data_IF_171079936435
#
_entry.id   IF_171079936435
#
_cell.length_a   1.000
_cell.length_b   1.000
_cell.length_c   1.000
_cell.angle_alpha   90.00
_cell.angle_beta   90.00
_cell.angle_gamma   90.00
#
_symmetry.space_group_name_H-M   'P 1'
#
loop_
_entity.id
_entity.type
_entity.pdbx_description
1 polymer ?
#
# COMPACT_ATOMS: atom_id res chain seq x y z
N UNK A 1 -17.24 -3.23 -20.19
CA UNK A 1 -16.19 -4.41 -20.15
C UNK A 1 -15.87 -3.90 -18.46
N UNK A 2 -16.60 -4.87 -17.61
CA UNK A 2 -16.64 -4.46 -15.90
C UNK A 2 -15.93 -5.93 -15.36
N UNK A 3 -15.28 -6.83 -15.85
CA UNK A 3 -15.55 -8.00 -15.06
C UNK A 3 -13.52 -8.26 -15.26
N UNK A 4 -12.86 -8.60 -14.03
CA UNK A 4 -11.83 -9.24 -13.99
C UNK A 4 -11.40 -9.84 -14.63
N UNK A 5 -12.17 -10.83 -15.36
CA UNK A 5 -12.30 -12.09 -16.30
C UNK A 5 -11.92 -11.34 -17.59
N UNK A 6 -11.78 -10.01 -17.71
CA UNK A 6 -11.76 -9.42 -19.19
C UNK A 6 -10.53 -8.98 -19.75
N UNK A 7 -9.80 -8.37 -18.46
CA UNK A 7 -8.40 -8.17 -17.88
C UNK A 7 -7.80 -9.45 -18.20
N UNK A 8 -7.99 -10.24 -17.61
CA UNK A 8 -7.06 -11.49 -17.95
C UNK A 8 -7.40 -12.12 -18.84
N UNK A 9 -8.36 -11.98 -20.28
CA UNK A 9 -8.60 -12.50 -21.25
C UNK A 9 -7.63 -11.72 -22.13
N UNK A 10 -7.47 -10.55 -22.35
CA UNK A 10 -6.47 -9.68 -22.72
C UNK A 10 -5.37 -9.60 -22.25
N UNK A 11 -5.14 -10.07 -21.18
CA UNK A 11 -3.41 -10.69 -20.94
C UNK A 11 -3.06 -11.58 -21.73
N UNK A 12 -4.01 -12.71 -21.76
CA UNK A 12 -3.90 -14.00 -22.26
C UNK A 12 -3.73 -13.97 -23.51
N UNK A 13 -4.26 -13.03 -24.39
CA UNK A 13 -4.73 -12.85 -26.13
C UNK A 13 -3.32 -11.94 -26.46
N UNK A 14 -3.07 -11.28 -25.69
CA UNK A 14 -1.09 -10.64 -25.53
C UNK A 14 -0.38 -11.54 -25.92
N UNK A 15 -0.46 -12.17 -24.63
CA UNK A 15 1.02 -13.19 -24.34
C UNK A 15 1.27 -14.22 -24.65
N UNK A 16 0.30 -15.02 -25.49
CA UNK A 16 -0.21 -16.37 -25.75
C UNK A 16 -0.33 -16.37 -27.34
N UNK A 17 -1.32 -15.68 -27.88
CA UNK A 17 -1.54 -15.00 -29.32
C UNK A 17 -1.17 -14.15 -30.10
N UNK A 18 -0.19 -13.18 -29.26
CA UNK A 18 0.80 -12.41 -29.53
C UNK A 18 -0.32 -11.25 -30.32
N UNK A 19 -1.38 -11.28 -29.89
CA UNK A 19 -2.74 -10.05 -30.46
C UNK A 19 -2.63 -8.76 -29.44
N UNK A 20 -2.21 -7.61 -30.67
CA UNK A 20 -2.23 -5.98 -29.94
C UNK A 20 -3.41 -5.83 -29.47
N UNK A 21 -4.25 -6.09 -30.32
CA UNK A 21 -5.98 -5.65 -30.85
C UNK A 21 -6.63 -5.48 -29.50
N UNK A 22 -6.65 -6.43 -28.62
CA UNK A 22 -7.41 -6.00 -27.07
C UNK A 22 -6.71 -5.63 -26.58
N UNK A 23 -5.54 -5.59 -26.18
CA UNK A 23 -4.65 -4.20 -25.61
C UNK A 23 -5.06 -3.08 -25.88
N UNK A 24 -4.69 -2.43 -27.23
CA UNK A 24 -4.69 -0.93 -28.04
C UNK A 24 -6.51 -0.79 -27.52
N UNK A 25 -7.63 -1.73 -27.65
CA UNK A 25 -8.92 -0.97 -27.67
C UNK A 25 -8.93 -1.22 -25.75
N UNK A 26 -8.85 -1.89 -25.25
CA UNK A 26 -8.97 -1.43 -23.79
C UNK A 26 -7.36 0.36 -23.68
N UNK A 27 -6.56 0.36 -24.18
CA UNK A 27 -6.29 1.30 -23.77
C UNK A 27 -6.69 2.89 -24.27
N UNK A 28 -7.55 2.81 -25.58
CA UNK A 28 -8.43 3.68 -25.94
C UNK A 28 -9.58 4.13 -25.02
N UNK A 29 -10.03 2.72 -24.38
CA UNK A 29 -11.36 2.81 -22.93
C UNK A 29 -10.74 3.89 -22.21
N UNK A 30 -9.40 3.70 -21.95
CA UNK A 30 -8.50 3.91 -20.47
C UNK A 30 -7.46 5.38 -20.92
N UNK A 31 -7.37 5.78 -21.84
CA UNK A 31 -6.64 6.75 -22.53
C UNK A 31 -6.64 7.90 -21.51
N UNK A 32 -7.51 8.78 -21.05
CA UNK A 32 -7.60 9.53 -19.99
C UNK A 32 -6.95 9.45 -18.98
N UNK A 33 -6.99 8.19 -18.13
CA UNK A 33 -6.41 7.47 -17.30
C UNK A 33 -5.37 7.06 -17.12
N UNK A 34 -4.58 6.60 -18.08
CA UNK A 34 -3.55 6.47 -18.55
C UNK A 34 -2.56 7.36 -18.90
N UNK A 35 -3.19 8.38 -19.39
CA UNK A 35 -2.49 9.91 -19.23
C UNK A 35 -2.04 10.72 -18.29
N UNK A 36 -3.09 10.45 -17.41
CA UNK A 36 -2.83 10.96 -16.21
C UNK A 36 -1.83 10.44 -15.12
N UNK A 37 -1.69 8.82 -15.49
CA UNK A 37 -0.80 8.19 -15.30
C UNK A 37 1.05 7.91 -15.70
N UNK A 38 0.51 8.77 -17.05
CA UNK A 38 1.89 8.96 -17.81
C UNK A 38 2.43 7.46 -18.00
N UNK A 39 1.44 6.60 -18.05
CA UNK A 39 1.72 5.46 -18.76
C UNK A 39 2.37 5.25 -20.14
N UNK A 40 3.70 4.28 -20.42
CA UNK A 40 4.33 4.08 -21.54
C UNK A 40 3.41 2.75 -22.63
N UNK A 41 2.60 2.17 -21.96
CA UNK A 41 1.93 1.24 -22.16
C UNK A 41 1.63 1.45 -23.65
N UNK A 42 0.72 2.67 -24.00
CA UNK A 42 0.11 2.47 -25.30
C UNK A 42 1.24 2.86 -26.52
N UNK A 43 1.95 3.59 -26.18
CA UNK A 43 3.38 3.68 -27.10
C UNK A 43 3.71 2.52 -27.04
N UNK A 44 4.51 1.41 -26.35
CA UNK A 44 4.64 0.21 -26.55
C UNK A 44 4.19 -0.87 -27.25
N UNK A 45 2.41 -0.74 -26.86
CA UNK A 45 1.92 -1.62 -28.00
C UNK A 45 2.26 -1.02 -29.27
N UNK A 46 1.64 -0.17 -29.20
CA UNK A 46 1.67 0.23 -31.13
C UNK A 46 3.31 0.12 -31.57
N UNK A 47 4.19 0.19 -31.10
CA UNK A 47 5.47 -0.72 -31.38
C UNK A 47 5.66 -1.70 -31.34
N UNK A 48 4.78 -2.40 -31.07
CA UNK A 48 4.94 -3.78 -30.71
C UNK A 48 3.88 -4.13 -32.42
N UNK A 49 2.70 -3.96 -32.49
CA UNK A 49 1.96 -3.77 -33.73
C UNK A 49 3.11 -3.76 -34.85
N UNK A 50 3.50 -2.46 -34.50
CA UNK A 50 4.25 -1.93 -35.56
C UNK A 50 5.30 -2.82 -36.53
N UNK A 51 6.47 -3.32 -35.41
CA UNK A 51 7.26 -4.58 -35.52
C UNK A 51 6.87 -5.81 -36.39
N UNK A 52 5.62 -6.11 -35.85
CA UNK A 52 4.72 -7.41 -36.38
C UNK A 52 4.29 -7.03 -37.69
N UNK A 53 3.71 -5.64 -38.17
CA UNK A 53 3.43 -5.29 -39.69
C UNK A 53 4.90 -5.60 -40.63
N UNK A 54 5.87 -5.08 -40.03
CA UNK A 54 7.33 -5.13 -40.44
C UNK A 54 7.44 -6.63 -40.84
N UNK A 55 7.43 -7.60 -39.58
CA UNK A 55 7.51 -9.36 -40.23
C UNK A 55 7.05 -9.57 -40.90
N UNK A 56 5.53 -9.22 -41.02
CA UNK A 56 4.61 -9.74 -42.25
C UNK A 56 5.04 -9.33 -43.75
N UNK A 57 6.00 -8.19 -43.79
CA UNK A 57 6.74 -7.45 -45.19
C UNK A 57 5.66 -6.60 -45.47
N UNK A 58 4.83 -6.19 -44.91
CA UNK A 58 3.28 -5.10 -45.47
C UNK A 58 4.48 -4.09 -45.04
N UNK A 59 5.39 -3.32 -45.69
CA UNK A 59 5.82 -2.23 -45.28
C UNK A 59 5.17 -1.10 -45.81
N UNK A 60 4.28 -0.79 -46.73
CA UNK A 60 3.37 0.44 -46.64
C UNK A 60 1.85 0.19 -45.81
N UNK A 61 2.13 -0.55 -44.97
CA UNK A 61 0.81 -0.62 -43.87
C UNK A 61 1.88 -0.27 -42.63
N UNK A 62 2.87 -0.37 -42.82
CA UNK A 62 3.45 -0.32 -41.37
C UNK A 62 3.91 1.03 -41.28
N UNK A 63 4.43 1.77 -42.80
CA UNK A 63 4.70 3.31 -42.88
C UNK A 63 3.47 4.29 -42.78
N UNK A 64 2.38 3.82 -42.82
CA UNK A 64 0.58 4.51 -43.02
C UNK A 64 0.67 4.08 -41.13
N UNK A 65 0.61 3.12 -40.56
CA UNK A 65 0.60 2.76 -39.30
C UNK A 65 1.53 4.17 -38.22
N UNK A 66 2.46 3.89 -38.67
CA UNK A 66 3.72 4.54 -38.34
C UNK A 66 3.74 5.96 -37.90
N UNK A 67 3.57 6.23 -39.33
CA UNK A 67 2.83 8.05 -39.38
C UNK A 67 1.37 8.23 -38.87
N UNK A 68 0.47 7.48 -38.06
CA UNK A 68 -0.68 7.72 -37.29
C UNK A 68 -0.50 7.93 -35.84
N UNK A 69 0.11 7.03 -35.42
CA UNK A 69 0.59 6.92 -34.12
C UNK A 69 1.94 7.38 -33.72
N UNK A 70 2.80 7.58 -34.95
CA UNK A 70 4.40 7.84 -34.00
C UNK A 70 4.05 9.63 -34.38
N UNK A 71 3.48 9.88 -34.89
CA UNK A 71 3.43 11.72 -35.57
C UNK A 71 3.25 12.55 -33.85
N UNK A 72 3.66 13.66 -33.61
CA UNK A 72 3.90 14.56 -33.00
C UNK A 72 2.02 15.12 -32.69
N UNK A 73 1.25 15.03 -33.28
CA UNK A 73 -0.14 15.71 -33.37
C UNK A 73 -0.90 14.87 -32.82
N UNK A 74 -0.35 13.22 -32.69
CA UNK A 74 -1.95 12.66 -31.95
C UNK A 74 -1.52 12.47 -30.55
N UNK A 75 0.07 12.91 -29.92
CA UNK A 75 0.18 12.87 -28.63
C UNK A 75 -0.22 14.34 -28.08
N UNK A 76 -0.57 15.80 -28.59
CA UNK A 76 -0.72 16.38 -28.50
C UNK A 76 -1.51 17.01 -27.58
N UNK A 77 -2.64 16.24 -27.07
CA UNK A 77 -3.88 16.55 -25.73
C UNK A 77 -3.30 16.70 -24.36
N UNK A 78 -1.96 16.64 -24.25
CA UNK A 78 -1.01 17.29 -23.08
C UNK A 78 -0.53 18.12 -22.78
N UNK A 79 -0.95 19.49 -23.01
CA UNK A 79 -0.95 21.06 -22.72
C UNK A 79 -2.13 21.66 -22.78
N UNK A 80 -2.64 21.95 -21.37
CA UNK A 80 -4.23 22.67 -21.03
C UNK A 80 -2.79 24.06 -21.30
N UNK A 81 -3.84 25.04 -22.22
CA UNK A 81 -3.46 26.54 -22.22
C UNK A 81 -3.06 27.39 -21.05
N UNK A 82 -2.29 28.07 -20.79
CA UNK A 82 -2.12 29.72 -20.35
C UNK A 82 -0.69 29.86 -20.75
N UNK A 83 -0.82 31.08 -21.77
CA UNK A 83 0.02 32.52 -21.92
C UNK A 83 -0.38 33.41 -23.26
N UNK A 84 -0.04 34.38 -22.83
CA UNK A 84 -0.52 35.35 -24.23
C UNK A 84 0.16 35.61 -24.90
N UNK A 85 -1.10 36.21 -26.33
CA UNK A 85 -0.11 36.78 -27.03
C UNK A 85 0.85 37.67 -27.09
N UNK A 86 1.87 37.49 -27.59
CA UNK A 86 2.96 38.77 -27.91
C UNK A 86 3.89 38.34 -29.44
N UNK A 87 3.61 39.14 -30.44
CA UNK A 87 4.10 39.32 -32.00
C UNK A 87 5.45 39.26 -31.59
N UNK A 88 6.22 38.22 -32.55
CA UNK A 88 8.14 38.60 -32.51
C UNK A 88 8.12 37.73 -33.57
N UNK A 89 8.83 37.82 -34.39
CA UNK A 89 9.52 37.35 -35.79
C UNK A 89 10.64 36.93 -35.45
N UNK A 90 11.28 35.51 -35.49
CA UNK A 90 12.83 34.96 -35.11
C UNK A 90 12.95 33.63 -35.83
N UNK A 91 13.70 33.38 -36.50
CA UNK A 91 14.23 32.17 -37.34
C UNK A 91 15.25 31.14 -36.43
N UNK A 92 14.75 30.33 -36.91
CA UNK A 92 15.74 29.33 -36.77
C UNK A 92 16.00 28.29 -35.57
N UNK A 93 15.14 27.41 -34.87
CA UNK A 93 14.76 26.05 -34.64
C UNK A 93 13.72 25.22 -35.16
N UNK A 94 13.68 24.82 -36.40
CA UNK A 94 12.65 23.50 -36.57
C UNK A 94 12.57 22.19 -35.80
N UNK A 95 13.03 22.47 -34.86
CA UNK A 95 13.45 20.93 -34.18
C UNK A 95 13.02 20.99 -32.34
N UNK A 96 12.12 21.51 -31.71
CA UNK A 96 11.40 21.58 -30.34
C UNK A 96 10.21 21.26 -30.35
N UNK A 97 9.59 20.12 -31.23
CA UNK A 97 7.99 20.48 -30.99
C UNK A 97 7.13 18.94 -31.63
N UNK A 98 8.19 17.90 -31.43
CA UNK A 98 8.28 16.43 -30.93
C UNK A 98 7.71 16.49 -29.89
N UNK A 99 6.37 16.19 -29.71
CA UNK A 99 5.61 15.82 -28.17
C UNK A 99 5.93 14.01 -27.86
N UNK A 100 7.49 13.20 -28.16
CA UNK A 100 8.00 12.34 -27.31
C UNK A 100 9.43 12.69 -27.13
N UNK A 101 9.46 11.91 -25.51
CA UNK A 101 10.59 12.43 -24.98
C UNK A 101 12.02 11.95 -25.68
N UNK A 102 12.75 12.73 -25.41
CA UNK A 102 14.19 11.64 -26.87
C UNK A 102 14.52 10.32 -26.32
N UNK A 103 14.42 9.54 -25.18
CA UNK A 103 14.32 8.30 -25.39
C UNK A 103 13.37 7.41 -26.46
N UNK A 104 11.97 7.77 -26.33
CA UNK A 104 10.67 7.29 -27.50
C UNK A 104 11.29 7.90 -29.04
N UNK A 105 11.78 9.22 -29.10
CA UNK A 105 12.24 8.96 -30.50
C UNK A 105 13.68 7.81 -30.58
N UNK A 106 14.19 7.70 -30.00
CA UNK A 106 15.57 6.65 -30.31
C UNK A 106 14.65 5.26 -30.37
N UNK A 107 13.93 5.20 -29.63
CA UNK A 107 12.80 4.13 -29.55
C UNK A 107 12.04 4.18 -31.13
N UNK A 108 11.35 5.08 -31.73
CA UNK A 108 10.52 4.93 -32.97
C UNK A 108 11.90 4.82 -34.41
N UNK A 109 13.21 5.55 -34.09
CA UNK A 109 14.41 5.44 -34.80
C UNK A 109 14.61 4.14 -34.98
N UNK A 110 15.12 3.23 -33.97
CA UNK A 110 15.10 1.53 -34.06
C UNK A 110 14.47 1.39 -34.38
N UNK A 111 12.95 0.97 -34.65
CA UNK A 111 12.04 0.39 -35.02
C UNK A 111 11.77 1.27 -36.72
N UNK A 112 12.08 2.29 -36.89
CA UNK A 112 12.00 2.91 -37.61
C UNK A 112 13.19 1.78 -38.96
N UNK A 113 14.68 1.45 -38.31
CA UNK A 113 15.28 1.19 -38.92
C UNK A 113 15.31 -0.44 -39.10
N UNK A 114 14.73 -0.80 -38.97
CA UNK A 114 14.04 -2.61 -38.85
C UNK A 114 13.46 -2.52 -40.45
N UNK A 115 12.70 -1.29 -40.83
CA UNK A 115 12.60 -1.51 -42.56
C UNK A 115 13.36 -1.26 -43.62
N UNK A 116 14.67 -0.41 -42.84
CA UNK A 116 16.03 -0.75 -44.04
C UNK A 116 16.67 -1.95 -43.86
N UNK A 117 16.61 -2.70 -42.84
CA UNK A 117 16.83 -4.23 -42.63
C UNK A 117 15.91 -5.45 -43.47
N UNK A 118 16.57 -6.19 -43.99
CA UNK A 118 15.80 -7.36 -44.21
C UNK A 118 14.43 -8.20 -43.83
N UNK A 119 14.80 -9.47 -43.87
CA UNK A 119 14.34 -10.11 -43.33
C UNK A 119 14.69 -10.48 -41.72
N UNK A 120 13.84 -10.18 -40.78
CA UNK A 120 14.21 -10.17 -39.41
C UNK A 120 14.65 -11.00 -38.51
N UNK A 121 14.53 -12.48 -39.12
CA UNK A 121 15.40 -13.66 -39.29
C UNK A 121 16.87 -14.24 -40.01
N UNK A 122 16.94 -12.80 -40.93
CA UNK A 122 18.18 -12.85 -41.69
C UNK A 122 19.20 -12.01 -41.08
N UNK A 123 18.58 -11.07 -40.23
CA UNK A 123 19.61 -10.02 -39.46
C UNK A 123 20.54 -10.18 -39.04
N UNK A 124 21.91 -10.04 -39.19
CA UNK A 124 22.73 -10.32 -38.78
C UNK A 124 23.64 -9.45 -37.81
N UNK A 125 22.34 -8.53 -37.42
CA UNK A 125 22.96 -7.47 -36.31
C UNK A 125 21.84 -7.71 -34.76
N UNK A 126 22.82 -8.52 -33.67
CA UNK A 126 21.84 -8.86 -32.52
C UNK A 126 20.90 -8.05 -32.00
N UNK A 127 21.27 -6.59 -31.94
CA UNK A 127 20.35 -5.73 -31.60
C UNK A 127 19.33 -5.78 -32.09
N UNK A 128 18.80 -5.85 -33.82
CA UNK A 128 17.65 -5.99 -34.20
C UNK A 128 17.01 -6.92 -34.28
N UNK A 129 17.47 -7.97 -33.82
CA UNK A 129 17.40 -9.25 -33.39
C UNK A 129 16.27 -9.52 -31.87
N UNK A 130 16.86 -9.04 -30.96
CA UNK A 130 15.91 -8.17 -29.70
C UNK A 130 14.64 -7.98 -29.89
N UNK A 131 14.43 -7.14 -31.00
CA UNK A 131 13.61 -6.38 -31.09
C UNK A 131 12.05 -7.56 -31.80
N UNK A 132 12.63 -8.57 -32.20
CA UNK A 132 11.23 -9.26 -32.72
C UNK A 132 11.41 -10.80 -31.86
N UNK A 133 12.04 -10.38 -30.42
CA UNK A 133 11.94 -11.47 -29.57
C UNK A 133 10.97 -11.75 -28.57
N UNK A 134 10.39 -13.36 -28.92
CA UNK A 134 9.51 -13.56 -28.13
C UNK A 134 9.13 -13.06 -26.34
N UNK A 135 10.11 -13.14 -25.60
CA UNK A 135 10.27 -12.53 -23.89
C UNK A 135 9.54 -11.06 -23.83
N UNK A 136 9.58 -10.74 -25.13
CA UNK A 136 9.06 -8.93 -25.33
C UNK A 136 7.51 -8.98 -25.38
N UNK A 137 6.64 -10.12 -25.28
CA UNK A 137 5.18 -10.30 -25.09
C UNK A 137 4.49 -10.60 -23.97
N UNK A 138 5.89 -11.37 -23.27
CA UNK A 138 5.28 -11.48 -21.77
C UNK A 138 5.71 -10.10 -21.19
N UNK A 139 7.12 -9.13 -21.42
CA UNK A 139 7.16 -7.60 -20.77
C UNK A 139 5.95 -7.11 -21.18
N UNK A 140 5.38 -7.11 -22.39
CA UNK A 140 4.08 -6.36 -22.83
C UNK A 140 3.00 -6.75 -21.79
N UNK A 141 2.76 -8.16 -21.39
CA UNK A 141 1.99 -8.32 -20.71
C UNK A 141 2.08 -8.42 -19.44
N UNK A 142 3.30 -7.96 -18.52
CA UNK A 142 2.87 -8.08 -17.29
C UNK A 142 2.95 -6.60 -17.14
N UNK A 143 3.52 -5.54 -17.92
CA UNK A 143 3.19 -4.14 -17.84
C UNK A 143 1.52 -3.57 -18.12
N UNK A 144 0.96 -4.22 -19.09
CA UNK A 144 -0.71 -4.04 -19.08
C UNK A 144 -0.97 -4.31 -17.89
N UNK A 145 -0.77 -5.83 -16.96
CA UNK A 145 -1.27 -5.75 -16.06
C UNK A 145 -0.96 -4.82 -14.60
N UNK A 146 0.39 -4.72 -15.06
CA UNK A 146 0.81 -3.33 -14.18
C UNK A 146 0.05 -1.85 -13.63
N UNK A 147 -0.49 -1.86 -14.76
CA UNK A 147 -0.70 -0.23 -15.56
C UNK A 147 -2.37 -0.86 -15.60
N UNK A 148 -3.32 -1.58 -16.01
CA UNK A 148 -4.34 -1.71 -15.89
C UNK A 148 -4.67 -1.83 -13.94
N UNK A 149 -3.97 -2.56 -13.18
CA UNK A 149 -3.71 -2.42 -11.81
C UNK A 149 -3.78 -0.85 -11.08
N UNK A 150 -2.58 -0.43 -11.73
CA UNK A 150 -2.87 0.92 -11.72
C UNK A 150 -4.00 2.13 -11.89
N UNK A 151 -4.93 1.79 -13.26
CA UNK A 151 -5.83 2.00 -13.66
C UNK A 151 -7.03 2.14 -12.53
N UNK A 152 -7.48 1.05 -11.91
CA UNK A 152 -8.49 0.31 -11.22
C UNK A 152 -7.82 0.98 -9.30
N UNK A 153 -6.74 1.16 -9.36
CA UNK A 153 -6.38 1.14 -7.77
C UNK A 153 -6.05 -0.04 -7.26
N UNK A 154 -5.89 -0.62 -7.59
CA UNK A 154 -5.04 -1.85 -7.44
C UNK A 154 -3.52 -2.26 -6.75
N UNK A 155 -3.41 -1.85 -5.57
CA UNK A 155 -2.09 -2.31 -4.94
C UNK A 155 -1.26 -3.03 -5.24
N UNK A 156 -0.23 -2.97 -5.93
CA UNK A 156 0.63 -3.96 -6.07
C UNK A 156 1.53 -4.25 -5.26
N UNK A 157 1.44 -3.59 -4.31
CA UNK A 157 2.44 -3.88 -3.02
C UNK A 157 1.55 -4.56 -1.90
N UNK A 158 0.43 -4.62 -1.72
CA UNK A 158 -0.60 -5.29 -0.67
C UNK A 158 -1.59 -5.70 -0.70
N UNK A 159 -2.69 -6.25 -0.35
CA UNK A 159 -3.95 -6.90 -0.98
C UNK A 159 -4.57 -6.35 -0.37
N UNK A 160 -5.73 -6.20 -0.38
CA UNK A 160 -7.30 -5.38 -0.46
C UNK A 160 -7.22 -5.90 1.43
N UNK A 161 -7.13 -6.94 1.56
CA UNK A 161 -7.23 -8.01 2.83
C UNK A 161 -6.60 -7.52 3.82
N UNK A 162 -4.98 -7.31 3.25
CA UNK A 162 -3.81 -6.45 4.01
C UNK A 162 -4.16 -4.99 4.60
N UNK A 163 -4.15 -4.11 3.01
CA UNK A 163 -4.71 -2.97 3.77
C UNK A 163 -5.86 -3.00 4.96
N UNK A 164 -7.01 -3.08 4.86
CA UNK A 164 -7.80 -3.52 5.40
C UNK A 164 -7.50 -3.87 6.97
N UNK A 165 -6.14 -5.36 7.28
CA UNK A 165 -6.42 -5.52 8.43
C UNK A 165 -5.55 -4.26 9.06
N UNK A 166 -4.34 -3.84 8.11
CA UNK A 166 -3.46 -2.94 8.95
C UNK A 166 -4.18 -1.72 9.10
N UNK A 167 -5.09 -1.44 8.55
CA UNK A 167 -6.05 -0.36 9.02
C UNK A 167 -6.94 -0.51 10.52
N UNK A 168 -6.94 -1.71 10.31
CA UNK A 168 -8.09 -1.94 12.11
C UNK A 168 -6.38 -2.17 12.99
N UNK A 169 -5.77 -2.64 12.62
CA UNK A 169 -4.38 -2.52 13.30
C UNK A 169 -3.88 -1.50 14.03
N UNK A 170 -4.03 -0.26 12.83
CA UNK A 170 -3.61 1.30 13.23
C UNK A 170 -4.38 1.76 14.46
N UNK A 171 -5.89 1.48 13.98
CA UNK A 171 -7.11 1.54 15.14
C UNK A 171 -7.20 1.02 16.57
N UNK A 172 -6.27 -0.09 16.78
CA UNK A 172 -5.65 -0.75 17.88
C UNK A 172 -4.67 -0.23 18.51
N UNK A 173 -3.76 0.08 17.56
CA UNK A 173 -2.12 0.75 18.23
C UNK A 173 -2.17 1.57 19.20
N UNK A 174 -2.10 1.12 20.45
CA UNK A 174 -1.58 2.59 21.62
C UNK A 174 -0.51 2.29 21.94
N UNK A 175 -0.24 3.46 22.81
CA UNK A 175 1.38 3.97 23.08
C UNK A 175 1.48 2.51 23.97
N UNK A 176 0.92 1.80 24.73
CA UNK A 176 1.30 1.05 25.09
C UNK A 176 1.75 -0.10 24.21
N UNK A 177 1.92 -0.80 22.92
CA UNK A 177 2.65 -0.89 22.19
C UNK A 177 3.73 -0.57 21.59
N UNK A 178 4.26 0.83 21.87
CA UNK A 178 5.21 1.31 21.31
C UNK A 178 6.60 0.53 21.32
N UNK A 179 6.66 -0.82 22.45
CA UNK A 179 7.40 -1.03 22.35
C UNK A 179 8.05 -2.41 21.10
N UNK A 180 7.32 -1.94 20.19
CA UNK A 180 7.00 -3.14 19.05
C UNK A 180 8.49 -2.33 18.05
N UNK A 181 9.02 -1.33 17.90
CA UNK A 181 9.66 -0.52 17.18
C UNK A 181 11.31 -0.39 17.83
N UNK A 182 11.21 -1.17 19.44
CA UNK A 182 12.78 -0.70 19.91
C UNK A 182 13.21 -2.16 19.38
N UNK A 183 13.03 -3.43 18.67
CA UNK A 183 13.27 -4.39 18.19
C UNK A 183 14.45 -4.57 17.07
N UNK A 184 14.21 -3.39 16.04
CA UNK A 184 14.71 -3.73 14.80
C UNK A 184 15.52 -2.30 14.93
N UNK A 185 15.25 -0.91 15.04
CA UNK A 185 16.30 0.03 15.03
C UNK A 185 16.24 0.84 16.19
N UNK A 186 18.06 0.39 16.19
CA UNK A 186 19.03 1.13 17.09
C UNK A 186 20.51 0.89 16.86
N UNK A 187 21.20 0.75 15.73
CA UNK A 187 22.33 1.39 15.93
C UNK A 187 22.45 2.95 15.02
N UNK A 188 22.24 3.40 16.15
CA UNK A 188 22.39 5.26 16.07
C UNK A 188 21.23 6.03 16.73
N UNK A 189 21.87 6.62 17.03
CA UNK A 189 21.87 7.82 18.62
C UNK A 189 20.63 9.02 17.94
N UNK A 190 19.92 8.76 18.99
CA UNK A 190 19.02 9.71 19.33
C UNK A 190 18.58 10.14 20.70
N UNK A 191 18.86 11.66 20.61
CA UNK A 191 18.86 12.45 22.27
C UNK A 191 17.38 12.12 22.64
N UNK A 192 17.50 11.94 23.99
CA UNK A 192 15.88 11.55 24.87
C UNK A 192 15.50 12.79 25.69
N UNK A 193 14.47 13.07 25.21
CA UNK A 193 13.73 13.90 26.29
C UNK A 193 12.31 13.06 27.10
N UNK A 194 12.79 12.89 27.85
CA UNK A 194 11.64 12.80 29.01
C UNK A 194 10.95 11.49 29.29
N UNK A 195 11.64 10.04 29.85
CA UNK A 195 11.10 9.26 30.48
C UNK A 195 11.31 9.44 31.99
N UNK A 196 9.65 9.51 32.04
CA UNK A 196 9.56 9.13 33.67
C UNK A 196 9.50 7.64 33.92
N UNK A 197 10.84 7.31 35.21
CA UNK A 197 11.32 6.07 35.55
C UNK A 197 10.15 4.99 35.93
N UNK A 198 9.96 4.05 35.71
CA UNK A 198 9.83 3.12 36.52
C UNK A 198 10.69 1.41 36.60
N UNK A 199 11.78 1.66 37.71
CA UNK A 199 12.61 0.41 37.40
C UNK A 199 12.24 -0.49 38.04
N UNK A 200 11.79 -1.54 37.46
CA UNK A 200 11.97 -3.18 37.21
C UNK A 200 12.69 -3.89 36.68
N UNK A 201 13.22 -4.50 37.31
CA UNK A 201 14.52 -5.40 36.93
C UNK A 201 14.06 -6.56 35.88
N UNK A 202 15.02 -6.92 35.13
CA UNK A 202 14.79 -8.08 34.42
C UNK A 202 14.02 -8.52 33.98
N UNK A 203 13.96 -8.55 32.31
CA UNK A 203 13.24 -10.10 31.45
C UNK A 203 11.86 -10.64 32.06
N UNK A 204 11.27 -9.97 30.88
CA UNK A 204 9.88 -11.07 30.48
C UNK A 204 9.03 -10.20 28.98
N UNK A 205 8.58 -10.44 28.49
CA UNK A 205 7.80 -10.17 27.13
C UNK A 205 6.64 -8.75 27.63
N UNK A 206 6.89 -7.80 27.44
CA UNK A 206 6.38 -6.66 28.36
C UNK A 206 5.21 -5.89 27.67
N UNK A 207 4.58 -6.89 26.93
CA UNK A 207 3.36 -6.76 25.93
C UNK A 207 2.23 -7.57 26.77
N UNK A 208 1.20 -7.22 26.11
CA UNK A 208 -0.01 -8.05 26.48
C UNK A 208 -0.26 -9.12 25.79
N UNK A 209 0.00 -10.50 25.80
CA UNK A 209 -0.03 -11.35 25.02
C UNK A 209 -1.55 -11.44 24.36
N UNK A 210 -2.55 -11.50 24.91
CA UNK A 210 -3.76 -11.37 24.14
C UNK A 210 -4.02 -10.23 23.40
N UNK A 211 -3.35 -9.02 23.27
CA UNK A 211 -3.20 -7.90 22.03
C UNK A 211 -2.95 -8.43 20.56
N UNK A 212 -3.91 -7.98 19.71
CA UNK A 212 -4.07 -8.74 18.53
C UNK A 212 -2.87 -8.08 17.31
N UNK A 213 -2.26 -6.82 18.33
CA UNK A 213 -1.43 -5.65 17.74
C UNK A 213 -0.20 -6.13 17.66
N UNK A 214 -0.06 -6.68 19.37
CA UNK A 214 1.54 -7.26 19.58
C UNK A 214 2.05 -8.59 19.45
N UNK A 215 0.77 -9.42 18.86
CA UNK A 215 0.68 -10.88 19.22
C UNK A 215 0.92 -11.08 17.58
N UNK A 216 1.67 -12.39 17.01
CA UNK A 216 1.74 -12.86 15.69
C UNK A 216 0.59 -13.40 15.89
N UNK A 217 0.15 -13.34 14.04
CA UNK A 217 0.68 -12.40 12.75
C UNK A 217 0.57 -11.22 13.18
N UNK A 218 -0.31 -10.75 13.64
CA UNK A 218 -0.72 -9.24 13.88
C UNK A 218 0.66 -7.55 13.89
N UNK A 219 1.51 -8.62 15.00
CA UNK A 219 2.62 -7.60 14.94
C UNK A 219 3.56 -7.54 13.58
N UNK A 220 3.33 -8.40 12.81
CA UNK A 220 4.27 -8.10 11.30
C UNK A 220 4.04 -7.01 10.70
N UNK A 221 2.65 -7.07 10.81
CA UNK A 221 1.44 -6.19 9.68
C UNK A 221 1.70 -4.87 10.40
N UNK A 222 1.76 -4.86 12.44
CA UNK A 222 1.83 -3.36 12.91
C UNK A 222 2.70 -2.55 12.68
N UNK A 223 3.91 -2.90 12.93
CA UNK A 223 5.52 -2.89 13.04
C UNK A 223 5.22 -1.07 12.29
N UNK A 224 5.11 -0.69 11.33
CA UNK A 224 5.22 0.71 10.52
C UNK A 224 4.10 1.24 10.67
N UNK A 225 2.75 0.58 11.17
CA UNK A 225 1.46 1.44 11.12
C UNK A 225 1.61 2.62 12.55
N UNK A 226 0.85 3.78 12.35
CA UNK A 226 0.98 5.00 13.48
C UNK A 226 0.14 4.42 14.74
N UNK A 227 0.52 4.98 15.71
CA UNK A 227 -0.53 4.89 17.00
C UNK A 227 -2.32 5.16 16.65
N UNK A 228 -2.77 5.01 17.51
CA UNK A 228 -4.14 5.03 17.35
C UNK A 228 -4.51 6.59 18.32
N UNK A 229 -4.96 7.61 17.50
CA UNK A 229 -5.18 8.66 18.88
C UNK A 229 -6.37 8.52 19.52
N UNK A 230 -5.86 7.92 20.84
CA UNK A 230 -7.73 7.89 21.90
C UNK A 230 -7.53 9.47 22.21
N UNK A 231 -8.53 10.11 22.09
CA UNK A 231 -8.09 11.67 23.10
C UNK A 231 -8.97 11.12 24.58
N UNK A 232 -9.87 10.32 24.24
CA UNK A 232 -10.15 9.72 25.97
C UNK A 232 -9.63 8.51 26.31
N UNK A 233 -9.60 7.86 27.35
CA UNK A 233 -9.73 6.54 28.30
C UNK A 233 -10.53 6.28 29.03
N UNK A 234 -11.07 4.91 28.91
CA UNK A 234 -11.74 4.81 30.41
C UNK A 234 -11.82 3.64 30.63
N UNK A 235 -11.35 3.62 31.90
CA UNK A 235 -11.32 2.42 32.73
C UNK A 235 -12.25 1.86 32.98
N UNK A 236 -12.17 -0.16 32.48
CA UNK A 236 -13.08 -0.57 32.49
C UNK A 236 -13.03 -2.07 34.22
N UNK A 237 -14.13 -2.26 34.55
CA UNK A 237 -13.58 -3.12 35.69
C UNK A 237 -13.18 -4.84 35.00
N UNK A 238 -12.20 -5.26 35.35
CA UNK A 238 -11.88 -6.52 35.28
C UNK A 238 -12.84 -8.15 35.24
N UNK A 239 -13.94 -7.54 36.74
CA UNK A 239 -14.43 -8.59 37.51
C UNK A 239 -15.44 -7.87 36.30
N UNK A 240 -16.26 -6.86 36.70
CA UNK A 240 -17.59 -6.77 36.24
C UNK A 240 -18.00 -6.29 34.68
N UNK A 241 -17.18 -5.78 34.12
CA UNK A 241 -16.99 -4.86 32.78
C UNK A 241 -17.29 -3.89 33.16
N UNK A 242 -17.91 -3.04 34.15
CA UNK A 242 -18.88 -1.91 34.12
C UNK A 242 -17.38 -1.12 34.13
N UNK A 243 -17.50 0.39 33.68
CA UNK A 243 -17.20 1.73 33.71
C UNK A 243 -16.65 1.84 35.12
N UNK A 244 -15.45 2.25 35.55
CA UNK A 244 -15.34 2.85 36.24
C UNK A 244 -15.41 4.63 36.37
N UNK A 245 -16.03 4.90 37.10
CA UNK A 245 -15.65 6.80 36.85
C UNK A 245 -16.08 6.88 38.19
N UNK A 246 -16.47 8.53 38.36
CA UNK A 246 -17.12 9.04 39.83
C UNK A 246 -17.83 8.15 41.07
N UNK A 247 -19.38 8.02 39.79
CA UNK A 247 -19.79 6.78 40.95
C UNK A 247 -19.38 5.33 41.34
N UNK A 248 -18.19 4.89 40.39
CA UNK A 248 -18.11 3.29 40.61
C UNK A 248 -16.26 3.97 40.37
N UNK A 249 -16.18 4.22 41.36
CA UNK A 249 -14.31 4.29 41.54
C UNK A 249 -13.57 3.38 41.58
N UNK A 250 -12.28 3.40 40.91
CA UNK A 250 -11.59 2.30 41.29
C UNK A 250 -11.17 2.39 42.86
N UNK A 251 -10.67 0.36 43.11
CA UNK A 251 -10.24 0.51 44.58
C UNK A 251 -8.71 -0.82 44.78
N UNK A 252 -7.94 -0.56 44.96
CA UNK A 252 -6.81 -1.53 44.97
C UNK A 252 -6.97 -2.10 45.96
N UNK A 253 -6.41 -3.34 45.70
CA UNK A 253 -6.05 -5.08 46.82
C UNK A 253 -4.86 -4.57 46.93
N UNK A 254 -4.25 -5.55 48.15
CA UNK A 254 -2.96 -5.22 48.47
C UNK A 254 -2.00 -6.32 47.89
N UNK A 255 -2.79 -7.05 47.02
CA UNK A 255 -1.99 -8.03 46.07
C UNK A 255 -1.60 -6.78 44.58
N UNK A 256 -2.12 -5.89 44.56
CA UNK A 256 -1.59 -4.47 43.41
C UNK A 256 -2.88 -4.76 42.30
N UNK A 257 -4.06 -5.25 42.64
CA UNK A 257 -5.27 -6.02 41.63
C UNK A 257 -5.87 -4.72 41.84
N UNK A 258 -6.82 -3.91 40.92
CA UNK A 258 -7.66 -2.84 40.90
C UNK A 258 -9.01 -3.13 39.96
N UNK A 259 -9.89 -3.25 41.04
CA UNK A 259 -11.41 -3.52 40.92
C UNK A 259 -12.12 -2.57 40.58
N UNK A 260 -13.44 -2.41 40.48
CA UNK A 260 -14.68 -1.48 40.63
C UNK A 260 -15.10 -1.79 42.43
N UNK A 261 -15.61 -0.29 42.77
CA UNK A 261 -15.66 -0.87 44.23
C UNK A 261 -17.47 -1.01 44.31
N UNK A 262 -18.43 -1.31 42.93
CA UNK A 262 -19.26 -2.40 42.96
C UNK A 262 -18.82 -3.83 42.84
N UNK A 263 -17.92 -3.59 41.90
CA UNK A 263 -17.07 -5.20 42.17
C UNK A 263 -16.40 -5.65 43.37
N UNK A 264 -15.91 -4.80 44.34
CA UNK A 264 -15.40 -5.38 45.52
C UNK A 264 -16.89 -5.80 46.54
N UNK A 265 -17.51 -4.73 46.43
CA UNK A 265 -18.75 -5.06 47.65
C UNK A 265 -19.38 -5.78 47.26
N UNK A 266 -19.90 -5.90 46.25
CA UNK A 266 -21.25 -6.73 45.29
C UNK A 266 -20.67 -8.36 45.41
N UNK A 267 -19.40 -8.53 44.50
CA UNK A 267 -19.18 -9.49 44.19
C UNK A 267 -18.03 -10.37 44.33
N UNK A 268 -17.09 -9.51 45.29
CA UNK A 268 -15.82 -10.35 46.03
C UNK A 268 -15.64 -10.34 47.27
N UNK A 269 -16.44 -9.68 48.15
CA UNK A 269 -17.22 -9.74 49.26
C UNK A 269 -18.24 -10.78 50.06
N UNK A 270 -17.45 -10.84 50.91
CA UNK A 270 -17.53 -12.79 51.85
C UNK A 270 -17.92 -12.12 53.04
N UNK A 271 -19.08 -12.47 53.63
CA UNK A 271 -19.65 -11.83 55.13
C UNK A 271 -19.42 -13.65 55.97
N UNK A 272 -18.00 -13.45 56.20
CA UNK A 272 -18.23 -14.68 57.49
C UNK A 272 -18.31 -14.22 58.60
N UNK A 273 -19.44 -14.95 58.80
CA UNK A 273 -20.42 -14.39 60.18
C UNK A 273 -19.81 -14.13 61.57
N UNK A 274 -18.37 -13.65 61.78
CA UNK A 274 -17.87 -13.65 62.82
C UNK A 274 -16.74 -12.06 62.99
N UNK A 275 -17.53 -11.25 61.64
CA UNK A 275 -17.47 -9.89 62.55
C UNK A 275 -16.85 -8.81 60.99
N UNK A 276 -15.94 -9.47 60.38
CA UNK A 276 -15.14 -8.64 59.54
C UNK A 276 -14.67 -9.56 57.75
N UNK A 277 -15.42 -8.10 57.10
CA UNK A 277 -15.46 -8.38 55.56
C UNK A 277 -14.35 -9.14 55.05
N UNK A 278 -14.81 -10.06 54.18
CA UNK A 278 -13.02 -10.18 53.29
C UNK A 278 -13.35 -9.96 51.95
N UNK A 279 -12.37 -9.96 51.12
CA UNK A 279 -12.42 -9.74 50.02
C UNK A 279 -11.44 -10.56 48.92
N UNK A 280 -11.94 -11.55 48.08
CA UNK A 280 -11.11 -12.37 47.35
C UNK A 280 -10.62 -12.25 46.02
N UNK A 281 -9.60 -12.16 46.02
CA UNK A 281 -8.93 -11.46 44.87
C UNK A 281 -9.68 -13.11 43.13
N UNK A 282 -10.54 -12.82 42.08
CA UNK A 282 -10.78 -13.54 41.59
C UNK A 282 -9.33 -14.28 40.57
N UNK A 283 -8.21 -13.45 40.42
CA UNK A 283 -7.35 -13.84 39.90
C UNK A 283 -6.18 -14.55 40.42
N UNK A 284 -5.71 -13.87 41.58
CA UNK A 284 -5.14 -14.52 42.37
C UNK A 284 -5.53 -15.90 43.45
N UNK A 285 -6.56 -15.82 43.71
CA UNK A 285 -7.05 -16.34 45.13
C UNK A 285 -7.23 -15.80 46.38
N UNK A 286 -6.20 -14.69 46.57
CA UNK A 286 -6.03 -13.99 47.69
C UNK A 286 -7.32 -13.40 48.53
N UNK A 287 -7.14 -13.27 49.74
CA UNK A 287 -8.12 -13.12 50.83
C UNK A 287 -7.62 -12.00 51.74
N UNK A 288 -8.47 -10.50 51.75
CA UNK A 288 -7.79 -9.62 52.83
C UNK A 288 -9.22 -9.02 53.28
N UNK A 289 -8.45 -8.69 54.20
CA UNK A 289 -9.84 -7.80 55.09
C UNK A 289 -10.24 -6.36 54.36
N UNK A 290 -11.33 -6.12 54.09
CA UNK A 290 -12.11 -5.08 53.37
C UNK A 290 -11.25 -3.69 54.08
N UNK A 291 -11.30 -3.82 55.36
CA UNK A 291 -10.30 -2.48 55.80
C UNK A 291 -8.65 -2.04 55.10
N UNK A 292 -8.65 -3.32 54.44
CA UNK A 292 -7.60 -3.08 53.66
C UNK A 292 -7.24 -2.45 52.29
N UNK A 293 -8.16 -2.16 51.56
CA UNK A 293 -8.47 -1.83 50.50
C UNK A 293 -8.70 -0.60 50.22
N UNK A 294 -7.70 -0.13 49.53
CA UNK A 294 -7.89 1.57 49.47
C UNK A 294 -8.46 2.05 47.55
N UNK A 295 -8.84 2.99 47.87
CA UNK A 295 -9.31 4.01 46.85
C UNK A 295 -8.57 4.53 45.92
N UNK A 296 -8.14 4.82 44.98
CA UNK A 296 -7.55 5.27 43.68
C UNK A 296 -7.94 6.59 42.71
N UNK A 297 -7.52 7.14 42.26
CA UNK A 297 -7.86 8.35 41.74
C UNK A 297 -6.82 8.38 40.67
N UNK A 298 -7.10 8.44 39.73
CA UNK A 298 -6.72 8.50 38.20
C UNK A 298 -6.91 9.45 37.95
N UNK A 299 -5.36 10.35 37.87
CA UNK A 299 -5.39 11.90 37.84
C UNK A 299 -4.63 12.19 36.28
#
# INVERSE_FOLDING_TARGET
MNSLNDLLDVEQQLVEHRDCAGALAWCADHSSRLRRLGSPLEFKLHKQQFLEMVRQKDRLGALEYASQHFSPQNLQSSATSMAPRGSGIAFTNASANSGLSGEQLVEVQQAMATLALGDPEDCRVPDYSQLFAVERWQELGALFSAEARRCYGMTTKFTALEACIQAALTALKTPSCRRLERGEAMSGNAESQETYSCETTEQENNYNPDCPVCADPGRSLAVALPLSHCGNSYLTCACTGEAMDAANPPMLLPNGRVYSQRAVREHLTSSDGCGENRVTCPRTRDSFPLSKVRNIYVV
#
